data_IF_865558592467
#
_entry.id   IF_865558592467
#
_cell.length_a   1.000
_cell.length_b   1.000
_cell.length_c   1.000
_cell.angle_alpha   90.00
_cell.angle_beta   90.00
_cell.angle_gamma   90.00
#
_symmetry.space_group_name_H-M   'P 1'
#
loop_
_entity.id
_entity.type
_entity.pdbx_description
1 polymer ?
#
# COMPACT_ATOMS: atom_id res chain seq x y z
N UNK A 1 15.68 -6.66 12.26
CA UNK A 1 14.78 -6.45 11.27
C UNK A 1 13.44 -7.02 11.58
N UNK A 2 12.55 -6.53 11.39
CA UNK A 2 11.54 -6.94 12.12
C UNK A 2 10.47 -8.20 10.66
N UNK A 3 10.48 -9.04 10.97
CA UNK A 3 9.50 -10.76 9.92
C UNK A 3 8.25 -10.60 9.89
N UNK A 4 7.30 -10.15 9.44
CA UNK A 4 6.19 -9.56 9.46
C UNK A 4 5.67 -11.15 8.65
N UNK A 5 5.60 -12.59 8.74
CA UNK A 5 4.79 -13.31 8.06
C UNK A 5 3.30 -13.67 8.32
N UNK A 6 2.55 -13.40 7.13
CA UNK A 6 1.49 -13.90 7.88
C UNK A 6 0.07 -14.34 6.65
N UNK A 7 -0.62 -15.42 6.87
CA UNK A 7 -1.61 -16.33 6.19
C UNK A 7 -2.77 -15.58 5.66
N UNK A 8 -3.20 -15.08 5.17
CA UNK A 8 -4.31 -13.95 4.61
C UNK A 8 -4.90 -14.68 3.37
N UNK A 9 -6.26 -14.10 3.20
CA UNK A 9 -7.31 -14.12 1.88
C UNK A 9 -6.43 -13.31 0.76
N UNK A 10 -6.67 -13.64 -0.54
CA UNK A 10 -6.03 -12.58 -1.73
C UNK A 10 -7.04 -11.37 -1.64
N UNK A 11 -8.44 -11.20 -0.91
CA UNK A 11 -9.47 -10.22 -0.96
C UNK A 11 -8.75 -9.34 -0.02
N UNK A 12 -8.55 -9.91 1.22
CA UNK A 12 -8.27 -9.06 2.48
C UNK A 12 -6.94 -8.62 1.91
N UNK A 13 -5.80 -9.22 1.57
CA UNK A 13 -4.42 -8.69 1.26
C UNK A 13 -4.80 -7.50 -0.37
N UNK A 14 -5.63 -7.55 -1.08
CA UNK A 14 -6.55 -6.38 -1.98
C UNK A 14 -6.63 -5.39 -1.87
N UNK A 15 -7.52 -5.32 -0.47
CA UNK A 15 -7.50 -4.54 0.09
C UNK A 15 -6.98 -3.70 1.41
N UNK A 16 -5.91 -4.40 1.78
CA UNK A 16 -4.91 -3.71 2.16
C UNK A 16 -4.22 -3.09 1.45
N UNK A 17 -3.78 -3.73 0.39
CA UNK A 17 -3.17 -2.82 -0.89
C UNK A 17 -3.16 -1.46 -0.98
N UNK A 18 -4.67 -1.82 -1.33
CA UNK A 18 -5.61 -0.52 -1.93
C UNK A 18 -5.55 0.55 -0.75
N UNK A 19 -5.97 0.45 0.83
CA UNK A 19 -6.08 1.17 1.77
C UNK A 19 -4.96 1.82 1.96
N UNK A 20 -3.41 0.93 1.70
CA UNK A 20 -2.33 1.60 2.00
C UNK A 20 -1.64 2.69 0.35
N UNK A 21 -2.32 2.38 -0.59
CA UNK A 21 -1.65 3.12 -1.29
C UNK A 21 -2.37 3.47 -2.56
N UNK A 22 -3.54 3.85 -2.40
CA UNK A 22 -4.39 4.23 -4.08
C UNK A 22 -6.17 4.31 -3.60
N UNK A 23 -6.38 3.98 -2.34
CA UNK A 23 -7.38 4.45 -1.70
C UNK A 23 -7.92 5.79 -2.16
N UNK A 24 -7.37 6.84 -2.37
CA UNK A 24 -8.02 8.39 -2.06
C UNK A 24 -7.87 8.42 -3.94
N UNK A 25 -7.57 7.84 -5.00
CA UNK A 25 -7.49 8.03 -6.31
C UNK A 25 -8.07 6.74 -6.92
N UNK A 26 -8.27 5.71 -6.67
CA UNK A 26 -9.00 4.44 -7.05
C UNK A 26 -10.78 4.80 -7.64
N UNK A 27 -10.75 4.33 -9.03
CA UNK A 27 -12.29 5.01 -9.27
C UNK A 27 -13.36 3.86 -8.54
N UNK A 28 -14.25 4.26 -8.07
CA UNK A 28 -14.95 3.56 -7.43
C UNK A 28 -15.41 2.41 -7.82
N UNK A 29 -16.05 2.03 -9.27
CA UNK A 29 -16.38 0.87 -9.89
C UNK A 29 -15.41 -0.37 -9.74
N UNK A 30 -14.10 -0.15 -9.52
CA UNK A 30 -13.16 -0.64 -9.67
C UNK A 30 -12.23 -1.20 -7.69
N UNK A 31 -13.04 -0.34 -6.88
CA UNK A 31 -12.88 -0.86 -5.57
C UNK A 31 -13.99 -2.26 -5.40
N UNK A 32 -15.00 -2.15 -5.95
CA UNK A 32 -15.93 -3.37 -6.48
C UNK A 32 -15.94 -4.56 -6.94
N UNK A 33 -15.01 -4.78 -8.05
CA UNK A 33 -14.55 -5.31 -8.56
C UNK A 33 -13.38 -6.10 -7.96
N UNK A 34 -13.51 -7.43 -7.90
CA UNK A 34 -12.67 -8.42 -6.90
C UNK A 34 -11.27 -9.18 -8.27
N UNK A 35 -11.54 -8.69 -9.74
CA UNK A 35 -10.65 -8.71 -10.37
C UNK A 35 -9.67 -7.67 -10.54
N UNK A 36 -9.60 -6.42 -10.04
CA UNK A 36 -8.46 -5.48 -10.17
C UNK A 36 -8.03 -5.22 -8.82
N UNK A 37 -6.43 -5.27 -9.10
CA UNK A 37 -5.45 -5.24 -8.32
C UNK A 37 -4.50 -4.31 -8.57
N UNK A 38 -4.35 -3.39 -7.49
CA UNK A 38 -3.09 -2.23 -7.49
C UNK A 38 -1.75 -2.92 -7.82
N UNK A 39 -0.97 -2.15 -9.55
CA UNK A 39 0.14 -2.65 -9.71
C UNK A 39 1.08 -1.50 -9.22
N UNK A 40 2.49 -2.16 -9.10
CA UNK A 40 3.30 -0.82 -8.66
C UNK A 40 4.02 -0.81 -9.96
N UNK A 41 4.57 0.41 -10.53
CA UNK A 41 5.70 0.03 -11.96
C UNK A 41 6.48 -0.27 -10.88
N UNK A 42 7.50 -1.06 -11.64
CA UNK A 42 9.01 -1.73 -10.83
C UNK A 42 9.90 -0.36 -10.88
N UNK A 43 9.81 0.63 -11.55
CA UNK A 43 10.50 1.72 -11.68
C UNK A 43 10.75 2.68 -10.28
N UNK A 44 10.15 2.97 -9.49
CA UNK A 44 9.70 3.52 -8.33
C UNK A 44 8.79 3.05 -7.44
N UNK A 45 9.49 2.34 -6.68
CA UNK A 45 9.05 1.56 -5.32
C UNK A 45 8.60 2.65 -4.10
N UNK A 46 7.91 3.38 -4.04
CA UNK A 46 7.55 4.39 -3.09
C UNK A 46 6.52 4.51 -2.44
N UNK A 47 6.49 4.49 -1.02
CA UNK A 47 4.88 3.93 -0.45
C UNK A 47 4.86 5.16 0.45
N UNK A 48 4.12 5.62 0.15
CA UNK A 48 3.75 7.08 1.01
C UNK A 48 2.75 6.85 2.06
N UNK A 49 3.50 6.95 3.28
CA UNK A 49 3.05 6.51 4.33
C UNK A 49 2.14 7.95 5.41
N UNK A 50 1.00 7.59 5.33
CA UNK A 50 0.41 8.74 6.28
C UNK A 50 1.16 9.05 7.51
N UNK A 51 2.00 10.10 7.78
CA UNK A 51 2.98 10.55 8.98
C UNK A 51 2.20 11.79 9.20
N UNK A 52 1.88 12.28 10.72
CA UNK A 52 1.75 13.38 11.45
C UNK A 52 2.70 14.23 10.98
N UNK A 53 4.16 14.16 10.39
CA UNK A 53 4.93 14.74 10.17
C UNK A 53 5.82 14.16 9.10
N UNK A 54 5.86 14.81 7.82
CA UNK A 54 6.90 14.93 7.04
C UNK A 54 8.59 14.43 7.75
N UNK A 55 8.51 13.81 8.40
CA UNK A 55 10.21 13.26 8.37
C UNK A 55 10.35 11.95 7.75
N UNK A 56 11.37 12.48 7.01
CA UNK A 56 11.81 11.51 6.00
C UNK A 56 12.62 10.65 6.61
N UNK A 57 12.14 9.13 6.51
CA UNK A 57 12.52 8.27 6.86
C UNK A 57 13.53 8.39 7.15
N UNK A 58 14.39 8.34 5.92
CA UNK A 58 16.24 8.12 5.83
C UNK A 58 16.55 8.71 6.86
N UNK A 59 15.70 9.91 7.65
CA UNK A 59 16.82 10.35 8.89
C UNK A 59 16.83 9.79 10.24
N UNK A 60 16.01 8.46 10.18
CA UNK A 60 15.94 7.54 11.33
C UNK A 60 16.87 6.23 11.41
N UNK A 61 17.75 6.13 10.42
CA UNK A 61 18.86 5.43 10.88
C UNK A 61 20.55 6.10 10.45
N UNK A 62 20.71 6.90 11.61
CA UNK A 62 22.09 6.91 12.28
C UNK A 62 21.54 6.18 13.69
#
# INVERSE_FOLDING_TARGET
MVKIELKTTLERFRQFIILNTCRSFIPPGYLKDPSIFPERDLSQGLIYVEAVSKIDLEKIRD
#
